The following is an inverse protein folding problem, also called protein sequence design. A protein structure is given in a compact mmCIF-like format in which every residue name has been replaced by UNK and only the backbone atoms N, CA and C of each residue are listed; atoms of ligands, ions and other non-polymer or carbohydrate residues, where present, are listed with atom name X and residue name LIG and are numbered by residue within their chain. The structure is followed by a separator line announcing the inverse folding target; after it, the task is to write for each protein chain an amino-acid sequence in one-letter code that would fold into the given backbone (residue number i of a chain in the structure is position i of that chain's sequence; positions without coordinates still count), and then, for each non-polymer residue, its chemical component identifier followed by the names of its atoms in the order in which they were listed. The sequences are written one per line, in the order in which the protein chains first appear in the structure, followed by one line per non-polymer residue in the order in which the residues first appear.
data_IF_267967018343
#
_entry.id   IF_267967018343
#
_cell.length_a   1.000
_cell.length_b   1.000
_cell.length_c   1.000
_cell.angle_alpha   90.00
_cell.angle_beta   90.00
_cell.angle_gamma   90.00
#
_symmetry.space_group_name_H-M   'P 1'
#
loop_
_entity.id
_entity.type
_entity.pdbx_description
1 polymer ?
#
# COMPACT_ATOMS: atom_id res chain seq x y z
N UNK A 1 52.81 17.23 -51.07
CA UNK A 1 51.29 16.95 -52.19
C UNK A 1 51.06 16.00 -51.54
N UNK A 2 49.62 15.52 -50.92
CA UNK A 2 48.42 15.67 -51.28
C UNK A 2 47.86 14.46 -52.07
N UNK A 3 47.45 13.91 -51.22
CA UNK A 3 46.12 13.93 -49.90
C UNK A 3 45.87 12.06 -50.11
N UNK A 4 45.02 11.48 -48.82
CA UNK A 4 44.38 10.95 -48.51
C UNK A 4 42.88 11.36 -48.25
N UNK A 5 41.33 11.45 -48.91
CA UNK A 5 40.43 12.26 -48.15
C UNK A 5 38.72 11.57 -48.76
N UNK A 6 38.09 11.38 -48.80
CA UNK A 6 37.54 11.03 -47.08
C UNK A 6 37.16 10.17 -46.48
N UNK A 7 37.46 10.08 -45.17
CA UNK A 7 36.50 9.41 -44.46
C UNK A 7 35.78 10.32 -43.96
N UNK A 8 34.63 9.46 -43.19
CA UNK A 8 33.52 9.54 -42.67
C UNK A 8 31.84 10.07 -43.22
N UNK A 9 31.43 9.33 -43.51
CA UNK A 9 29.63 9.95 -42.45
C UNK A 9 28.85 8.31 -42.18
N UNK A 10 28.98 8.14 -41.37
CA UNK A 10 27.82 7.22 -40.76
C UNK A 10 27.40 7.34 -39.25
N UNK A 11 26.09 7.86 -38.73
CA UNK A 11 26.07 8.27 -37.51
C UNK A 11 26.18 7.42 -35.99
N UNK A 12 26.80 7.95 -35.26
CA UNK A 12 26.39 6.99 -33.88
C UNK A 12 24.81 7.07 -33.00
N UNK A 13 24.29 5.65 -33.43
CA UNK A 13 23.26 5.26 -32.99
C UNK A 13 23.34 5.39 -31.66
N UNK A 14 23.34 6.18 -31.26
CA UNK A 14 23.39 6.30 -29.89
C UNK A 14 21.69 6.11 -29.17
N UNK A 15 21.85 4.71 -28.93
CA UNK A 15 20.30 4.30 -28.70
C UNK A 15 20.22 3.93 -26.97
N UNK A 16 20.03 5.44 -26.32
CA UNK A 16 19.36 5.72 -25.26
C UNK A 16 19.19 4.64 -24.00
N UNK A 17 20.13 4.81 -23.42
CA UNK A 17 19.46 3.13 -22.04
C UNK A 17 19.42 3.62 -21.32
N UNK A 18 18.50 5.20 -21.18
CA UNK A 18 17.72 5.52 -20.67
C UNK A 18 16.13 5.43 -20.28
N UNK A 19 15.55 5.23 -21.72
CA UNK A 19 13.84 5.27 -21.59
C UNK A 19 13.11 3.80 -21.42
N UNK A 20 13.87 2.32 -21.39
CA UNK A 20 13.89 1.01 -21.17
C UNK A 20 13.43 0.84 -19.28
N UNK A 21 13.99 1.80 -18.46
CA UNK A 21 14.18 1.79 -16.71
C UNK A 21 12.87 2.01 -16.69
N UNK A 22 12.24 2.68 -17.14
CA UNK A 22 11.13 3.27 -16.38
C UNK A 22 9.40 2.37 -16.68
N UNK A 23 9.57 1.82 -17.42
CA UNK A 23 7.68 0.80 -18.40
C UNK A 23 7.21 0.12 -16.97
N UNK A 24 7.96 -0.61 -16.22
CA UNK A 24 7.79 -2.27 -15.60
C UNK A 24 8.08 -1.74 -14.18
N UNK A 25 8.12 -1.04 -13.24
CA UNK A 25 7.66 -1.57 -11.71
C UNK A 25 5.85 -1.46 -12.25
N UNK A 26 5.77 -2.44 -12.58
CA UNK A 26 4.13 -2.88 -12.31
C UNK A 26 3.57 -2.25 -10.57
N UNK A 27 3.24 -1.40 -10.24
CA UNK A 27 2.95 -0.78 -9.44
C UNK A 27 2.62 -1.90 -8.29
N UNK A 28 3.33 -2.42 -7.53
CA UNK A 28 2.96 -3.79 -6.31
C UNK A 28 1.82 -3.42 -5.65
N UNK A 29 0.82 -4.05 -5.46
CA UNK A 29 -0.60 -4.07 -4.66
C UNK A 29 -0.54 -5.38 -4.06
N UNK A 30 -0.62 -4.77 -2.59
CA UNK A 30 -0.61 -5.69 -1.93
C UNK A 30 -2.16 -5.65 -1.48
N UNK A 31 -3.02 -6.34 -1.80
CA UNK A 31 -4.95 -6.46 -1.20
C UNK A 31 -4.84 -7.09 -0.10
N UNK A 32 -5.93 -7.05 0.72
CA UNK A 32 -6.67 -7.42 2.20
C UNK A 32 -7.49 -7.45 1.77
N UNK A 33 -8.60 -8.98 2.14
CA UNK A 33 -9.72 -8.36 1.99
C UNK A 33 -10.35 -9.03 3.43
N UNK A 34 -11.23 -7.98 4.02
CA UNK A 34 -12.00 -8.36 5.01
C UNK A 34 -13.72 -8.96 4.88
N UNK A 35 -13.75 -9.84 5.55
CA UNK A 35 -15.51 -10.45 5.28
C UNK A 35 -15.86 -9.81 6.26
N UNK A 36 -15.79 -8.81 7.67
CA UNK A 36 -16.39 -8.60 8.31
C UNK A 36 -15.81 -6.97 8.45
N UNK A 37 -16.63 -6.01 8.72
CA UNK A 37 -16.55 -4.96 8.85
C UNK A 37 -15.94 -4.70 10.58
N UNK A 38 -16.52 -5.20 11.47
CA UNK A 38 -16.10 -5.23 12.63
C UNK A 38 -14.53 -6.08 12.85
N UNK A 39 -13.98 -6.68 11.98
CA UNK A 39 -12.37 -7.44 11.56
C UNK A 39 -11.45 -6.36 11.54
N UNK A 40 -12.10 -5.42 10.40
CA UNK A 40 -11.62 -4.51 10.08
C UNK A 40 -11.35 -3.31 10.86
N UNK A 41 -12.56 -2.75 11.27
CA UNK A 41 -12.62 -1.49 12.46
C UNK A 41 -11.58 -1.85 13.66
N UNK A 42 -11.54 -3.30 14.24
CA UNK A 42 -10.40 -3.76 15.35
C UNK A 42 -8.99 -3.33 14.72
N UNK A 43 -8.77 -4.18 13.39
CA UNK A 43 -7.22 -4.09 12.70
C UNK A 43 -6.79 -2.58 12.74
N UNK A 44 -7.86 -1.59 11.74
CA UNK A 44 -7.68 -0.19 11.65
C UNK A 44 -7.56 0.64 13.05
N UNK A 45 -8.06 0.85 14.22
CA UNK A 45 -7.86 1.66 15.46
C UNK A 45 -6.60 0.73 16.25
N UNK A 46 -6.48 -0.13 16.00
CA UNK A 46 -5.12 -1.04 16.42
C UNK A 46 -3.86 -0.10 15.55
N UNK A 47 -3.77 -0.52 15.04
CA UNK A 47 -2.39 -0.24 13.97
C UNK A 47 -2.70 0.55 12.53
N UNK A 48 -3.91 0.33 12.25
CA UNK A 48 -3.88 1.34 10.76
C UNK A 48 -3.64 2.65 10.93
N UNK A 49 -4.66 3.15 11.42
CA UNK A 49 -5.12 4.78 12.00
C UNK A 49 -3.66 5.32 12.50
N UNK A 50 -2.47 4.63 12.79
CA UNK A 50 -1.59 4.89 13.45
C UNK A 50 -0.10 5.15 12.75
N UNK A 51 -0.41 4.73 11.78
CA UNK A 51 0.20 5.24 10.25
C UNK A 51 1.12 3.66 10.05
N UNK A 52 0.59 2.48 10.88
CA UNK A 52 1.67 1.53 10.05
C UNK A 52 0.77 0.08 10.09
N UNK A 53 1.41 -1.14 10.05
CA UNK A 53 0.83 -2.04 10.05
C UNK A 53 1.75 -3.60 9.92
N UNK A 54 1.53 -4.63 10.52
CA UNK A 54 2.29 -5.74 10.75
C UNK A 54 1.70 -6.82 9.82
N UNK A 55 1.64 -7.08 8.88
CA UNK A 55 1.54 -8.67 7.95
C UNK A 55 2.55 -9.30 8.06
N UNK A 56 1.87 -10.42 8.54
CA UNK A 56 1.55 -12.17 8.82
C UNK A 56 2.36 -12.72 7.68
N UNK A 57 3.27 -13.30 7.21
CA UNK A 57 4.00 -13.55 6.07
C UNK A 57 5.05 -14.51 6.05
N UNK A 58 5.49 -15.09 5.34
CA UNK A 58 6.48 -16.27 5.03
C UNK A 58 7.14 -15.83 4.07
N UNK A 59 6.39 -15.10 2.95
CA UNK A 59 7.38 -14.46 2.02
C UNK A 59 7.58 -12.81 1.78
N UNK A 60 8.03 -12.05 2.95
CA UNK A 60 7.56 -10.88 2.94
C UNK A 60 8.31 -10.01 1.72
N UNK A 61 8.12 -8.95 1.59
CA UNK A 61 8.83 -7.72 0.35
C UNK A 61 10.03 -7.20 1.27
N UNK A 62 11.05 -7.01 -0.06
CA UNK A 62 12.36 -6.22 0.99
C UNK A 62 12.11 -5.02 1.53
N UNK A 63 12.67 -4.57 2.47
CA UNK A 63 12.66 -3.67 3.42
C UNK A 63 13.15 -2.57 2.45
N UNK A 64 12.05 -1.25 2.21
CA UNK A 64 12.37 -0.28 1.46
C UNK A 64 11.60 -0.18 0.23
N UNK A 65 10.42 -1.28 -0.23
CA UNK A 65 10.03 -1.87 -1.29
C UNK A 65 8.63 -0.97 -0.79
N UNK A 66 8.04 -0.08 -1.72
CA UNK A 66 6.67 0.74 -2.17
C UNK A 66 5.74 -0.14 -3.12
N UNK A 67 4.57 -0.15 -2.38
CA UNK A 67 3.36 -1.05 -2.95
C UNK A 67 2.27 -0.14 -2.79
N UNK A 68 0.62 -0.09 -3.51
CA UNK A 68 0.14 -0.04 -3.13
C UNK A 68 -0.96 -1.26 -1.63
N UNK A 69 -1.42 -0.61 -0.93
CA UNK A 69 -2.19 -1.17 -0.14
C UNK A 69 -3.57 -1.37 0.08
N UNK A 70 -4.14 -1.91 -0.52
CA UNK A 70 -5.82 -2.11 -1.02
C UNK A 70 -6.41 -3.20 -0.18
N UNK A 71 -7.00 -2.19 1.05
CA UNK A 71 -8.40 -2.57 2.02
C UNK A 71 -9.46 -2.66 1.10
N UNK A 72 -9.95 -4.06 1.36
CA UNK A 72 -11.08 -4.36 0.78
C UNK A 72 -12.16 -4.70 1.43
N UNK A 73 -13.51 -4.05 1.83
CA UNK A 73 -14.36 -4.35 3.26
C UNK A 73 -15.47 -4.14 2.63
N UNK A 74 -16.53 -4.72 2.82
CA UNK A 74 -17.62 -5.05 2.79
C UNK A 74 -18.75 -3.61 3.36
N UNK A 75 -19.10 -3.27 2.13
CA UNK A 75 -20.04 -1.75 1.89
C UNK A 75 -21.35 -1.91 2.57
N UNK A 76 -21.63 -1.40 4.04
CA UNK A 76 -23.33 -1.39 4.80
C UNK A 76 -24.46 -1.06 3.71
N UNK A 77 -23.82 -0.32 2.59
CA UNK A 77 -25.13 0.44 2.31
C UNK A 77 -25.62 0.29 0.64
N UNK A 78 -25.06 -0.42 0.51
CA UNK A 78 -25.42 -1.10 -1.17
C UNK A 78 -25.83 -2.93 -0.86
N UNK A 79 -26.71 -2.81 -1.27
CA UNK A 79 -27.40 -4.05 -1.67
C UNK A 79 -27.30 -4.81 -2.71
N UNK A 80 -26.79 -5.84 -2.85
CA UNK A 80 -26.22 -5.92 -4.72
C UNK A 80 -24.63 -4.98 -5.03
N UNK A 81 -24.35 -6.18 -6.45
CA UNK A 81 -22.97 -6.42 -7.40
C UNK A 81 -22.27 -5.51 -6.95
N UNK A 82 -22.00 -4.45 -6.00
CA UNK A 82 -20.59 -3.48 -5.63
C UNK A 82 -20.85 -3.59 -4.08
N UNK A 83 -20.83 -5.05 -3.84
CA UNK A 83 -20.96 -5.12 -1.89
C UNK A 83 -19.31 -4.40 -1.05
N UNK A 84 -18.72 -4.01 -2.05
CA UNK A 84 -17.55 -3.76 -1.26
C UNK A 84 -16.70 -2.18 -1.14
N UNK A 85 -16.28 -1.96 -0.30
CA UNK A 85 -15.61 -0.92 -0.17
C UNK A 85 -14.25 -0.82 -0.12
N UNK A 86 -13.39 0.04 -1.24
CA UNK A 86 -11.73 -0.02 -1.30
C UNK A 86 -11.22 1.09 -0.64
N UNK A 87 -10.27 0.55 -0.27
CA UNK A 87 -9.32 2.08 0.69
C UNK A 87 -8.15 1.74 0.21
N UNK A 88 -7.53 2.53 -0.74
CA UNK A 88 -5.91 2.38 -0.78
C UNK A 88 -5.18 3.21 -0.65
N UNK A 89 -3.96 2.91 -0.27
CA UNK A 89 -2.84 3.65 0.70
C UNK A 89 -1.46 3.08 0.46
N UNK A 90 -0.66 3.78 0.23
CA UNK A 90 1.01 4.03 -0.16
C UNK A 90 1.35 3.13 1.16
N UNK A 91 2.67 2.49 0.86
CA UNK A 91 3.03 1.88 2.19
C UNK A 91 4.46 1.36 1.31
N UNK A 92 5.29 1.59 2.90
CA UNK A 92 6.60 1.19 2.44
C UNK A 92 6.87 -0.09 3.52
N UNK A 93 7.57 -1.20 3.61
CA UNK A 93 8.57 -1.83 3.87
C UNK A 93 9.32 -1.25 4.32
N UNK A 94 9.50 -1.34 6.54
CA UNK A 94 10.17 -0.62 7.42
C UNK A 94 11.18 -2.19 7.87
N UNK A 95 10.72 -3.29 7.67
CA UNK A 95 11.33 -4.44 8.66
C UNK A 95 10.56 -5.66 8.08
N UNK A 96 11.56 -6.17 8.14
CA UNK A 96 11.19 -7.70 8.08
C UNK A 96 11.66 -8.79 9.07
N UNK A 97 10.81 -9.69 9.74
CA UNK A 97 10.60 -11.27 10.30
C UNK A 97 11.19 -12.28 9.06
N UNK A 98 11.99 -12.83 9.39
CA UNK A 98 12.49 -13.83 8.79
C UNK A 98 11.70 -15.29 8.37
N UNK A 99 11.21 -16.17 8.18
CA UNK A 99 10.47 -17.19 8.98
C UNK A 99 11.44 -18.22 9.49
N UNK A 100 12.81 -18.17 8.94
CA UNK A 100 13.75 -18.72 10.06
C UNK A 100 14.48 -18.01 11.36
N UNK A 101 13.78 -16.58 11.76
CA UNK A 101 14.26 -15.75 12.66
C UNK A 101 12.19 -15.90 13.29
N UNK A 102 12.18 -16.94 13.02
CA UNK A 102 10.27 -16.37 13.72
C UNK A 102 9.94 -17.48 14.65
N UNK A 103 9.84 -16.40 15.83
CA UNK A 103 9.33 -17.32 17.32
C UNK A 103 7.49 -16.89 17.65
N UNK A 104 7.08 -17.57 18.74
CA UNK A 104 5.58 -16.73 19.32
C UNK A 104 5.97 -15.78 19.28
N UNK A 105 6.46 -15.08 19.81
CA UNK A 105 6.13 -13.69 20.06
C UNK A 105 6.88 -12.91 19.10
N UNK A 106 7.84 -13.24 17.84
CA UNK A 106 8.20 -12.27 16.87
C UNK A 106 7.91 -13.25 15.35
N UNK A 107 6.56 -13.36 15.10
CA UNK A 107 6.00 -13.94 13.88
C UNK A 107 6.68 -13.39 12.82
N UNK A 108 6.77 -14.43 11.50
CA UNK A 108 7.67 -14.15 10.51
C UNK A 108 6.22 -12.79 9.73
N UNK A 109 6.77 -12.38 9.06
CA UNK A 109 6.31 -11.50 8.28
C UNK A 109 7.14 -9.83 7.96
N UNK A 110 6.12 -8.65 7.70
CA UNK A 110 7.10 -7.34 7.54
C UNK A 110 6.05 -6.52 8.21
N UNK A 111 6.89 -5.53 8.65
CA UNK A 111 6.42 -4.07 9.24
C UNK A 111 6.18 -3.24 7.84
N UNK A 112 4.84 -2.63 7.95
CA UNK A 112 4.80 -1.53 6.77
C UNK A 112 4.50 -0.50 7.41
N UNK A 113 4.99 0.93 6.76
CA UNK A 113 4.50 2.13 7.21
C UNK A 113 3.62 2.48 6.24
N UNK A 114 2.42 3.71 6.42
CA UNK A 114 2.03 4.10 5.61
C UNK A 114 2.36 5.61 4.99
N UNK A 115 2.24 5.78 3.88
CA UNK A 115 2.84 6.87 3.54
C UNK A 115 1.39 7.62 2.99
N UNK A 116 1.67 9.06 3.82
CA UNK A 116 0.58 10.11 3.22
C UNK A 116 1.27 11.15 2.12
N UNK A 117 0.90 11.91 1.51
CA UNK A 117 1.24 12.64 0.49
C UNK A 117 1.50 13.82 1.43
N UNK A 118 0.36 13.94 2.12
CA UNK A 118 -0.07 15.44 3.04
C UNK A 118 -0.94 14.71 4.22
N UNK A 119 -1.26 15.98 5.08
CA UNK A 119 -2.07 15.66 6.18
C UNK A 119 -3.66 15.83 5.59
N UNK A 120 -4.17 16.14 4.35
CA UNK A 120 -5.53 16.38 3.90
C UNK A 120 -5.74 15.19 3.76
N UNK A 121 -4.86 14.22 2.97
CA UNK A 121 -4.61 13.06 2.44
C UNK A 121 -5.21 12.11 3.49
N UNK A 122 -3.77 11.93 5.02
CA UNK A 122 -4.38 11.74 5.92
C UNK A 122 -5.56 11.23 6.51
N UNK A 123 -6.56 12.78 7.26
CA UNK A 123 -7.51 13.26 7.34
C UNK A 123 -8.56 12.60 6.35
N UNK A 124 -8.67 12.52 5.41
CA UNK A 124 -9.57 12.11 3.93
C UNK A 124 -9.80 10.39 4.27
N UNK A 125 -8.71 10.08 4.65
CA UNK A 125 -8.60 8.51 4.75
C UNK A 125 -9.59 8.06 6.04
N UNK A 126 -8.89 8.89 7.15
CA UNK A 126 -9.47 9.00 8.17
C UNK A 126 -11.08 9.02 8.10
N UNK A 127 -11.71 10.28 8.21
CA UNK A 127 -12.90 10.50 7.68
C UNK A 127 -13.64 9.51 6.67
N UNK A 128 -13.32 8.95 6.00
CA UNK A 128 -13.81 7.86 4.78
C UNK A 128 -14.14 6.42 5.88
N UNK A 129 -13.25 6.33 6.43
CA UNK A 129 -13.23 4.91 7.82
C UNK A 129 -14.48 5.23 8.81
N UNK A 130 -14.00 6.00 9.22
CA UNK A 130 -15.20 7.01 10.36
C UNK A 130 -16.55 7.06 9.38
N UNK A 131 -17.03 7.33 8.35
CA UNK A 131 -18.56 7.71 7.89
C UNK A 131 -18.56 5.72 7.84
N UNK A 132 -17.90 5.05 7.05
CA UNK A 132 -17.97 3.68 7.07
C UNK A 132 -18.24 2.83 8.56
N UNK A 133 -17.74 3.65 9.96
CA UNK A 133 -18.43 2.84 11.07
C UNK A 133 -19.75 3.59 11.48
N UNK A 134 -20.17 4.53 11.54
CA UNK A 134 -21.05 5.17 11.57
C UNK A 134 -22.33 4.53 10.84
N UNK A 135 -22.25 4.24 9.61
CA UNK A 135 -22.97 3.50 8.51
C UNK A 135 -22.89 1.81 9.45
N UNK A 136 -21.78 1.75 9.51
CA UNK A 136 -22.28 -0.24 10.08
C UNK A 136 -22.37 -0.30 11.28
N UNK A 137 -22.04 0.76 12.02
CA UNK A 137 -22.09 0.85 13.94
C UNK A 137 -23.06 1.40 14.38
N UNK A 138 -23.84 2.43 13.51
CA UNK A 138 -24.16 3.42 14.36
C UNK A 138 -23.03 4.75 15.04
N UNK A 139 -23.81 5.94 14.90
CA UNK A 139 -22.88 7.09 15.22
C UNK A 139 -22.34 7.40 16.61
N UNK A 140 -22.84 6.62 17.64
CA UNK A 140 -22.04 6.67 18.60
C UNK A 140 -21.17 5.85 19.32
N UNK A 141 -21.34 4.72 18.46
CA UNK A 141 -20.04 3.69 18.03
C UNK A 141 -19.20 3.80 17.95
N UNK A 142 -19.15 4.37 16.66
CA UNK A 142 -18.20 4.64 15.61
C UNK A 142 -17.30 6.35 16.53
N UNK A 143 -18.19 7.48 17.02
CA UNK A 143 -17.26 8.06 18.27
C UNK A 143 -16.32 7.40 19.33
N UNK A 144 -16.41 6.59 19.86
CA UNK A 144 -16.13 6.15 21.03
C UNK A 144 -14.69 5.32 20.52
N UNK A 145 -15.06 4.72 19.04
CA UNK A 145 -13.49 3.81 18.76
C UNK A 145 -12.41 4.52 18.06
N UNK A 146 -12.99 6.14 17.48
CA UNK A 146 -11.94 7.04 17.35
C UNK A 146 -11.95 7.93 18.11
N UNK A 147 -12.41 8.47 18.76
CA UNK A 147 -11.68 8.98 19.80
C UNK A 147 -11.13 8.36 21.32
N UNK A 148 -10.70 7.46 21.57
CA UNK A 148 -10.11 7.08 22.69
C UNK A 148 -8.17 6.66 22.80
#
# INVERSE_FOLDING_TARGET
MSDPGPEDRTPEGGASSQDRRDEERAAIRLRVDYKKLNSFFADYTRNISKGGTFIRTTKPLDVGTQFVFVLTVPSPTKPGEAEVERIELEGIVRWVVPEAEATQQSPAGMGIQFLFDDDAQRIAVEAMVARLMGEALGPRLASKLLGG
#
